data_IF_072422822671
#
_entry.id   IF_072422822671
#
_cell.length_a   1.000
_cell.length_b   1.000
_cell.length_c   1.000
_cell.angle_alpha   90.00
_cell.angle_beta   90.00
_cell.angle_gamma   90.00
#
_symmetry.space_group_name_H-M   'P 1'
#
loop_
_entity.id
_entity.type
_entity.pdbx_description
1 polymer ?
#
# COMPACT_ATOMS: atom_id res chain seq x y z
N UNK A 1 62.04 -32.45 -74.49
CA UNK A 1 60.59 -31.79 -74.87
C UNK A 1 59.65 -33.12 -74.71
N UNK A 2 59.37 -33.39 -73.96
CA UNK A 2 57.76 -32.04 -73.05
C UNK A 2 57.93 -31.60 -71.86
N UNK A 3 57.58 -30.22 -71.69
CA UNK A 3 57.27 -30.19 -70.38
C UNK A 3 56.47 -30.47 -69.03
N UNK A 4 57.14 -30.91 -68.15
CA UNK A 4 55.74 -30.97 -66.84
C UNK A 4 55.33 -29.74 -66.28
N UNK A 5 54.51 -29.51 -66.22
CA UNK A 5 53.37 -28.52 -65.73
C UNK A 5 53.41 -28.72 -63.76
N UNK A 6 53.99 -28.21 -62.82
CA UNK A 6 53.31 -28.00 -61.75
C UNK A 6 51.84 -28.22 -61.18
N UNK A 7 51.28 -29.04 -61.03
CA UNK A 7 50.19 -28.77 -60.39
C UNK A 7 50.06 -28.46 -58.82
N UNK A 8 49.37 -27.11 -59.45
CA UNK A 8 48.84 -26.01 -57.93
C UNK A 8 48.01 -26.38 -57.28
N UNK A 9 48.35 -27.15 -55.96
CA UNK A 9 47.50 -27.19 -54.78
C UNK A 9 46.88 -26.53 -54.35
N UNK A 10 45.54 -25.88 -54.65
CA UNK A 10 44.73 -25.00 -53.65
C UNK A 10 44.45 -25.99 -52.70
N UNK A 11 44.65 -25.11 -51.40
CA UNK A 11 44.68 -25.71 -50.33
C UNK A 11 43.42 -24.79 -49.78
N UNK A 12 42.05 -25.50 -49.92
CA UNK A 12 40.54 -24.56 -49.66
C UNK A 12 40.57 -24.77 -48.17
N UNK A 13 40.89 -23.92 -47.68
CA UNK A 13 39.96 -23.68 -46.25
C UNK A 13 38.77 -23.04 -45.99
N UNK A 14 38.04 -23.84 -46.29
CA UNK A 14 36.66 -24.36 -45.71
C UNK A 14 36.62 -23.26 -44.05
N UNK A 15 36.32 -22.50 -44.17
CA UNK A 15 35.91 -21.89 -42.68
C UNK A 15 34.79 -21.96 -42.75
N UNK A 16 34.51 -23.02 -41.93
CA UNK A 16 32.90 -23.30 -41.36
C UNK A 16 32.59 -22.27 -40.40
N UNK A 17 32.14 -21.25 -40.32
CA UNK A 17 31.37 -20.41 -39.73
C UNK A 17 30.16 -21.36 -39.08
N UNK A 18 30.57 -21.34 -38.38
CA UNK A 18 29.87 -21.73 -37.27
C UNK A 18 29.02 -20.27 -36.62
N UNK A 19 27.84 -20.33 -37.45
CA UNK A 19 26.78 -19.47 -36.67
C UNK A 19 26.64 -19.39 -35.42
N UNK A 20 27.16 -18.33 -34.88
CA UNK A 20 27.46 -18.10 -33.05
C UNK A 20 25.93 -18.20 -32.56
N UNK A 21 25.23 -18.76 -31.87
CA UNK A 21 23.62 -19.16 -31.68
C UNK A 21 24.14 -17.94 -30.57
N UNK A 22 22.70 -17.72 -31.39
CA UNK A 22 22.34 -15.87 -30.49
C UNK A 22 22.14 -16.23 -28.84
N UNK A 23 23.25 -15.18 -28.10
CA UNK A 23 23.04 -15.62 -26.73
C UNK A 23 21.40 -15.47 -26.30
N UNK A 24 21.53 -16.58 -24.95
CA UNK A 24 20.31 -16.70 -24.38
C UNK A 24 20.04 -15.43 -23.54
N UNK A 25 18.54 -14.92 -23.38
CA UNK A 25 18.46 -13.34 -23.25
C UNK A 25 17.81 -13.35 -21.72
N UNK A 26 18.76 -12.45 -20.50
CA UNK A 26 17.99 -12.35 -19.52
C UNK A 26 17.45 -10.99 -19.36
N UNK A 27 15.98 -11.18 -18.72
CA UNK A 27 15.43 -9.97 -18.80
C UNK A 27 15.62 -9.54 -17.06
N UNK A 28 16.87 -8.23 -16.72
CA UNK A 28 16.77 -7.75 -15.58
C UNK A 28 15.82 -6.19 -15.19
N UNK A 29 14.74 -6.19 -13.98
CA UNK A 29 14.57 -5.31 -13.64
C UNK A 29 14.87 -4.53 -12.53
N UNK A 30 15.58 -3.55 -13.26
CA UNK A 30 16.34 -1.92 -12.53
C UNK A 30 15.36 -0.86 -11.77
N UNK A 31 15.23 -1.50 -10.41
CA UNK A 31 14.52 -0.55 -9.83
C UNK A 31 14.96 0.96 -9.89
N UNK A 32 14.11 1.44 -10.22
CA UNK A 32 14.44 3.44 -10.34
C UNK A 32 13.94 3.99 -8.62
N UNK A 33 15.40 4.61 -8.21
CA UNK A 33 14.96 5.03 -7.02
C UNK A 33 15.77 4.76 -5.71
N UNK A 34 16.49 3.85 -6.48
CA UNK A 34 17.46 3.45 -4.98
C UNK A 34 18.94 2.91 -5.45
N UNK A 35 19.57 4.14 -5.01
CA UNK A 35 21.45 3.83 -5.31
C UNK A 35 21.99 2.81 -4.65
N UNK A 36 21.64 2.45 -3.76
CA UNK A 36 21.88 1.24 -2.99
C UNK A 36 22.13 -0.08 -3.56
N UNK A 37 21.17 -0.51 -4.03
CA UNK A 37 21.16 -1.37 -5.37
C UNK A 37 21.28 -1.04 -6.65
N UNK A 38 21.52 -0.13 -7.17
CA UNK A 38 22.13 -0.12 -8.28
C UNK A 38 23.70 -0.67 -8.63
N UNK A 39 24.85 -1.20 -7.39
CA UNK A 39 25.58 -1.65 -7.51
C UNK A 39 25.05 -3.53 -7.16
N UNK A 40 24.66 -3.46 -7.14
CA UNK A 40 24.08 -5.41 -7.04
C UNK A 40 23.47 -5.13 -8.37
N UNK A 41 22.51 -4.04 -8.84
CA UNK A 41 21.87 -4.53 -10.67
C UNK A 41 23.64 -4.69 -11.16
N UNK A 42 24.34 -3.80 -11.08
CA UNK A 42 25.28 -3.73 -12.58
C UNK A 42 26.37 -5.45 -11.90
N UNK A 43 26.60 -5.99 -10.36
CA UNK A 43 27.08 -6.82 -10.30
C UNK A 43 26.52 -8.52 -11.24
N UNK A 44 25.16 -8.03 -11.02
CA UNK A 44 24.09 -9.34 -11.42
C UNK A 44 24.30 -9.14 -12.97
N UNK A 45 24.04 -8.14 -13.58
CA UNK A 45 24.66 -8.05 -15.02
C UNK A 45 25.71 -8.46 -15.44
N UNK A 46 26.61 -7.88 -14.88
CA UNK A 46 28.34 -8.72 -15.55
C UNK A 46 28.09 -9.84 -15.14
N UNK A 47 27.31 -10.83 -13.65
CA UNK A 47 27.55 -12.00 -13.37
C UNK A 47 27.17 -12.30 -15.18
N UNK A 48 26.30 -12.83 -14.96
CA UNK A 48 25.39 -13.13 -16.27
C UNK A 48 25.83 -12.85 -18.19
N UNK A 49 26.37 -11.51 -17.97
CA UNK A 49 26.66 -11.24 -19.32
C UNK A 49 28.70 -12.07 -19.28
N UNK A 50 29.26 -12.38 -18.06
CA UNK A 50 30.67 -13.06 -18.02
C UNK A 50 30.27 -15.04 -18.21
N UNK A 51 28.62 -15.47 -18.07
CA UNK A 51 28.30 -16.32 -18.36
C UNK A 51 27.72 -16.96 -19.95
N UNK A 52 27.82 -15.45 -20.57
CA UNK A 52 27.38 -15.24 -21.77
C UNK A 52 26.10 -15.01 -22.53
N UNK A 53 25.25 -14.80 -21.47
CA UNK A 53 23.87 -14.13 -21.25
C UNK A 53 23.78 -12.90 -22.02
N UNK A 54 22.92 -12.19 -23.03
CA UNK A 54 22.51 -10.55 -23.15
C UNK A 54 21.68 -10.20 -22.23
N UNK A 55 21.52 -9.28 -21.47
CA UNK A 55 20.79 -8.51 -20.52
C UNK A 55 20.16 -7.67 -20.86
N UNK A 56 19.07 -7.72 -21.18
CA UNK A 56 18.09 -6.59 -21.37
C UNK A 56 17.50 -5.78 -19.67
N UNK A 57 17.00 -4.77 -20.01
CA UNK A 57 17.06 -4.11 -18.71
C UNK A 57 15.29 -3.50 -18.75
N UNK A 58 14.84 -3.85 -17.87
CA UNK A 58 13.48 -3.47 -17.58
C UNK A 58 13.10 -2.11 -16.07
N UNK A 59 12.98 -0.89 -16.46
CA UNK A 59 12.44 -0.42 -15.92
C UNK A 59 10.51 -0.74 -15.15
N UNK A 60 10.61 0.17 -14.48
CA UNK A 60 9.63 -0.13 -13.68
C UNK A 60 8.15 -0.12 -14.49
N UNK A 61 7.65 0.90 -15.65
CA UNK A 61 7.17 1.08 -16.50
C UNK A 61 6.68 0.26 -17.45
N UNK A 62 8.12 -0.34 -17.84
CA UNK A 62 8.17 -1.56 -18.85
C UNK A 62 8.00 -2.99 -18.19
N UNK A 63 8.29 -3.19 -16.82
CA UNK A 63 8.08 -4.12 -15.99
C UNK A 63 6.63 -4.48 -15.47
N UNK A 64 5.89 -3.18 -15.67
CA UNK A 64 4.02 -3.40 -15.18
C UNK A 64 3.51 -3.76 -16.75
N UNK A 65 4.29 -3.87 -17.59
CA UNK A 65 3.52 -3.70 -19.14
C UNK A 65 2.92 -5.06 -19.07
N UNK A 66 1.98 -5.33 -19.60
CA UNK A 66 1.10 -6.75 -19.80
C UNK A 66 2.05 -7.33 -21.01
N UNK A 67 2.96 -8.81 -21.19
CA UNK A 67 3.71 -9.07 -22.12
C UNK A 67 5.05 -8.50 -21.89
N UNK A 68 5.55 -7.76 -20.79
CA UNK A 68 6.91 -7.68 -21.31
C UNK A 68 7.92 -8.13 -21.00
N UNK A 69 7.70 -9.20 -20.39
CA UNK A 69 7.98 -10.44 -20.21
C UNK A 69 7.93 -11.94 -21.29
N UNK A 70 8.59 -12.42 -21.78
CA UNK A 70 8.34 -13.22 -22.66
C UNK A 70 9.15 -14.60 -22.48
N UNK A 71 8.55 -15.78 -21.88
CA UNK A 71 9.43 -16.74 -21.49
C UNK A 71 10.23 -17.15 -23.15
N UNK A 72 9.89 -16.91 -23.52
CA UNK A 72 10.47 -17.59 -25.42
C UNK A 72 10.97 -17.13 -26.10
N UNK A 73 11.25 -15.50 -25.34
CA UNK A 73 12.41 -14.87 -25.54
C UNK A 73 13.74 -14.46 -24.49
N UNK A 74 13.09 -14.02 -23.09
CA UNK A 74 13.90 -14.01 -22.24
C UNK A 74 13.85 -14.75 -21.23
N UNK A 75 14.75 -16.29 -21.06
CA UNK A 75 14.92 -17.25 -20.50
C UNK A 75 14.79 -17.11 -18.92
N UNK A 76 15.58 -16.01 -18.70
CA UNK A 76 15.28 -15.94 -17.16
C UNK A 76 15.22 -14.69 -16.51
N UNK A 77 14.37 -13.99 -15.46
CA UNK A 77 13.84 -12.76 -14.96
C UNK A 77 15.01 -12.90 -13.85
N UNK A 78 15.44 -11.20 -13.67
CA UNK A 78 16.83 -11.14 -12.84
C UNK A 78 16.31 -9.92 -12.06
N UNK A 79 15.62 -9.59 -10.78
CA UNK A 79 15.31 -9.52 -9.49
C UNK A 79 16.73 -8.91 -8.33
N UNK A 80 17.26 -7.89 -8.42
CA UNK A 80 18.52 -7.84 -7.70
C UNK A 80 17.49 -6.99 -6.43
N UNK A 81 16.52 -6.68 -6.33
CA UNK A 81 15.89 -6.01 -5.47
C UNK A 81 14.29 -6.93 -5.43
N UNK A 82 14.20 -7.79 -5.26
CA UNK A 82 12.80 -8.66 -5.04
C UNK A 82 11.91 -7.85 -3.84
N UNK A 83 12.27 -7.00 -2.99
CA UNK A 83 11.34 -6.41 -2.07
C UNK A 83 11.02 -5.17 -2.36
N UNK A 84 11.32 -5.14 -3.48
CA UNK A 84 10.82 -3.36 -3.77
C UNK A 84 10.14 -3.44 -5.40
N UNK A 85 8.90 -3.63 -5.80
CA UNK A 85 8.47 -4.28 -7.37
C UNK A 85 7.33 -3.48 -6.87
N UNK A 86 7.00 -3.05 -8.61
CA UNK A 86 5.84 -2.35 -8.81
C UNK A 86 4.40 -3.36 -8.62
N UNK A 87 3.12 -3.12 -8.36
CA UNK A 87 2.19 -3.60 -8.05
C UNK A 87 1.69 -4.38 -9.27
N UNK A 88 1.98 -4.04 -10.55
CA UNK A 88 1.36 -4.81 -11.67
C UNK A 88 2.77 -5.90 -12.22
N UNK A 89 3.30 -5.68 -11.42
CA UNK A 89 4.62 -6.50 -11.75
C UNK A 89 4.10 -8.15 -11.69
N UNK A 90 3.17 -8.31 -10.29
CA UNK A 90 2.80 -9.44 -9.80
C UNK A 90 2.36 -10.20 -11.16
N UNK A 91 0.98 -9.74 -11.79
CA UNK A 91 0.73 -10.90 -12.71
C UNK A 91 1.62 -10.89 -13.29
N UNK A 92 2.66 -10.00 -14.28
CA UNK A 92 3.44 -10.58 -15.43
C UNK A 92 4.66 -11.34 -14.89
N UNK A 93 4.49 -11.37 -13.16
CA UNK A 93 6.08 -12.44 -12.93
C UNK A 93 5.18 -13.71 -13.15
N UNK A 94 4.10 -13.83 -12.51
CA UNK A 94 3.21 -14.77 -12.47
C UNK A 94 3.01 -15.77 -13.69
N UNK A 95 2.49 -15.01 -14.81
CA UNK A 95 2.48 -15.46 -16.03
C UNK A 95 4.02 -15.80 -16.98
N UNK A 96 4.85 -14.88 -16.42
CA UNK A 96 5.91 -15.34 -16.68
C UNK A 96 6.75 -16.47 -16.19
N UNK A 97 6.29 -16.83 -15.19
CA UNK A 97 6.79 -18.09 -14.29
C UNK A 97 5.85 -19.37 -14.98
N UNK A 98 4.50 -19.21 -15.15
CA UNK A 98 3.54 -19.65 -16.06
C UNK A 98 4.21 -20.92 -17.40
N UNK A 99 4.59 -19.88 -18.16
CA UNK A 99 5.34 -20.06 -19.26
C UNK A 99 6.37 -21.05 -19.39
N UNK A 100 7.12 -20.91 -17.89
CA UNK A 100 8.44 -21.33 -17.61
C UNK A 100 9.55 -20.89 -17.80
N UNK A 101 9.58 -20.07 -17.81
CA UNK A 101 10.42 -18.52 -17.62
C UNK A 101 11.06 -18.84 -16.27
N UNK A 102 12.58 -18.61 -15.85
CA UNK A 102 13.22 -19.07 -14.72
C UNK A 102 13.59 -17.55 -14.04
N UNK A 103 13.28 -17.65 -12.20
CA UNK A 103 13.54 -16.20 -11.40
C UNK A 103 14.79 -16.38 -10.58
N UNK A 104 15.77 -15.23 -10.74
CA UNK A 104 16.84 -15.50 -9.73
C UNK A 104 16.30 -13.89 -8.79
N UNK A 105 15.58 -14.64 -8.13
CA UNK A 105 15.25 -12.99 -6.94
C UNK A 105 16.06 -12.86 -5.69
N UNK A 106 16.66 -11.38 -5.50
CA UNK A 106 17.48 -11.28 -4.02
C UNK A 106 16.84 -10.41 -3.58
N UNK A 107 17.09 -10.50 -1.56
CA UNK A 107 16.24 -9.55 -1.39
C UNK A 107 14.65 -9.64 -0.63
N UNK A 108 14.56 -10.99 -1.13
CA UNK A 108 13.30 -11.52 -0.69
C UNK A 108 13.02 -11.78 1.28
N UNK A 109 11.27 -11.65 1.15
CA UNK A 109 10.84 -11.36 0.76
C UNK A 109 10.17 -10.24 -0.08
N UNK A 110 9.68 -10.86 -1.93
CA UNK A 110 9.48 -10.10 -2.24
C UNK A 110 7.96 -8.88 -2.42
N UNK A 111 7.99 -7.88 -2.52
CA UNK A 111 7.08 -6.87 -2.17
C UNK A 111 6.90 -6.74 -0.74
N UNK A 112 7.95 -6.32 -0.42
CA UNK A 112 7.27 -6.04 1.05
C UNK A 112 7.35 -4.32 1.10
N UNK A 113 7.83 -3.31 0.00
CA UNK A 113 7.54 -2.22 -0.47
C UNK A 113 6.80 -2.16 -1.70
N UNK A 114 5.41 -2.26 -1.82
CA UNK A 114 4.62 -2.28 -3.35
C UNK A 114 4.64 -0.67 -4.08
N UNK A 115 5.19 -0.73 -5.02
CA UNK A 115 5.29 0.56 -5.90
C UNK A 115 4.18 0.72 -6.71
N UNK A 116 3.79 2.14 -6.50
CA UNK A 116 2.94 3.03 -7.80
C UNK A 116 3.28 3.91 -8.48
N UNK A 117 2.81 4.49 -9.60
CA UNK A 117 3.20 5.53 -10.23
C UNK A 117 2.68 7.22 -9.46
N UNK A 118 3.50 7.84 -9.09
CA UNK A 118 2.64 8.93 -8.67
C UNK A 118 3.64 10.41 -9.37
N UNK A 119 3.13 10.98 -9.87
CA UNK A 119 4.03 12.21 -9.99
C UNK A 119 5.27 12.41 -11.24
N UNK A 120 5.36 10.79 -11.75
CA UNK A 120 6.26 10.44 -12.92
C UNK A 120 7.25 9.60 -11.93
N UNK A 121 6.95 9.68 -10.64
CA UNK A 121 7.83 8.47 -9.84
C UNK A 121 7.48 7.36 -9.61
N UNK A 122 7.86 5.96 -9.10
CA UNK A 122 7.44 5.17 -9.05
C UNK A 122 7.79 5.24 -6.94
N UNK A 123 6.42 5.16 -6.28
CA UNK A 123 6.63 5.60 -5.06
C UNK A 123 5.89 4.01 -4.33
N UNK A 124 6.60 3.92 -3.04
CA UNK A 124 5.53 2.86 -2.41
C UNK A 124 4.24 3.57 -1.93
N UNK A 125 3.21 2.31 -2.13
CA UNK A 125 1.86 2.81 -1.72
C UNK A 125 1.30 3.15 -0.39
N UNK A 126 2.63 3.42 0.61
CA UNK A 126 2.13 3.94 1.88
C UNK A 126 2.08 5.76 1.57
N UNK A 127 3.31 5.91 1.11
CA UNK A 127 3.85 7.51 0.31
C UNK A 127 2.78 8.09 -0.98
N UNK A 128 2.00 6.93 -1.19
CA UNK A 128 1.19 7.37 -2.54
C UNK A 128 -0.35 7.75 -1.97
N UNK A 129 -0.63 6.94 -0.78
CA UNK A 129 -1.71 7.19 0.25
C UNK A 129 -1.45 8.41 0.52
N UNK A 130 -0.66 8.78 1.76
CA UNK A 130 -0.36 9.66 1.81
C UNK A 130 -0.07 11.16 1.18
N UNK A 131 0.42 11.20 -0.06
CA UNK A 131 0.11 12.27 -0.89
C UNK A 131 -1.19 12.51 -1.48
N UNK A 132 -1.93 11.17 -2.37
CA UNK A 132 -3.46 11.49 -2.33
C UNK A 132 -4.13 11.72 -1.35
N UNK A 133 -4.18 11.54 0.03
CA UNK A 133 -4.79 12.04 1.12
C UNK A 133 -4.87 13.77 1.35
N UNK A 134 -3.60 14.32 0.94
CA UNK A 134 -3.52 15.68 1.14
C UNK A 134 -3.66 16.59 -0.15
N UNK A 135 -3.95 15.15 -1.31
CA UNK A 135 -4.12 16.34 -2.81
C UNK A 135 -5.81 16.27 -3.17
N UNK A 136 -6.28 14.91 -2.90
CA UNK A 136 -8.11 14.77 -2.98
C UNK A 136 -8.67 15.72 -2.01
N UNK A 137 -9.52 16.41 -2.97
CA UNK A 137 -10.89 17.51 -2.48
C UNK A 137 -11.20 16.67 -1.36
N UNK A 138 -11.70 17.60 -0.36
CA UNK A 138 -12.09 16.68 1.01
C UNK A 138 -13.62 17.59 0.97
N UNK A 139 -14.78 16.72 1.92
CA UNK A 139 -15.78 17.40 2.26
C UNK A 139 -15.86 17.06 3.63
N UNK A 140 -15.92 18.25 4.78
CA UNK A 140 -16.14 17.86 6.07
C UNK A 140 -17.06 17.11 6.98
N UNK A 141 -16.77 16.17 7.76
CA UNK A 141 -17.85 15.55 7.63
C UNK A 141 -18.15 15.58 9.54
N UNK A 142 -16.87 15.86 10.09
CA UNK A 142 -16.85 16.16 11.86
C UNK A 142 -15.78 17.47 11.70
N UNK A 143 -16.19 18.40 12.01
CA UNK A 143 -15.39 19.33 12.18
C UNK A 143 -15.90 19.92 14.14
N UNK A 144 -14.82 19.30 15.15
CA UNK A 144 -14.85 19.19 16.30
C UNK A 144 -15.28 20.90 16.81
N UNK A 145 -14.51 22.00 16.20
CA UNK A 145 -14.70 23.11 16.68
C UNK A 145 -16.25 23.48 17.00
N UNK A 146 -17.10 22.95 15.99
CA UNK A 146 -18.85 23.02 15.86
C UNK A 146 -19.79 22.02 16.83
N UNK A 147 -18.79 20.75 16.92
CA UNK A 147 -19.53 19.79 18.30
C UNK A 147 -19.54 20.10 19.59
N UNK A 148 -20.94 19.25 19.98
CA UNK A 148 -21.40 18.78 21.08
C UNK A 148 -21.15 17.58 22.01
N UNK A 149 -19.89 17.62 22.36
CA UNK A 149 -19.30 16.00 22.59
C UNK A 149 -20.84 15.70 23.91
N UNK A 150 -21.58 16.23 24.42
CA UNK A 150 -22.57 15.43 25.28
C UNK A 150 -23.56 14.80 23.99
N UNK A 151 -23.91 14.72 22.96
CA UNK A 151 -24.60 14.42 21.93
C UNK A 151 -24.14 13.29 21.32
N UNK A 152 -22.56 13.10 21.41
CA UNK A 152 -21.97 11.96 21.57
C UNK A 152 -22.36 10.70 22.35
N UNK A 153 -22.40 9.21 21.49
CA UNK A 153 -22.54 8.16 22.82
C UNK A 153 -21.08 7.78 22.71
N UNK A 154 -21.20 7.40 24.21
CA UNK A 154 -20.17 6.68 25.25
C UNK A 154 -20.45 5.13 25.23
N UNK A 155 -19.69 4.07 25.22
CA UNK A 155 -19.76 2.90 24.91
C UNK A 155 -18.19 2.71 25.69
N UNK A 156 -18.47 1.69 26.38
CA UNK A 156 -17.07 1.31 27.36
C UNK A 156 -17.46 0.01 28.15
N UNK A 157 -16.37 -1.02 28.55
CA UNK A 157 -17.13 -2.53 29.12
C UNK A 157 -17.17 -1.88 30.32
N UNK A 158 -16.26 -1.58 31.29
CA UNK A 158 -16.42 -0.72 32.65
C UNK A 158 -16.32 0.71 32.97
N UNK A 159 -17.54 1.00 33.13
CA UNK A 159 -18.21 2.71 34.03
C UNK A 159 -16.73 2.98 34.50
N UNK A 160 -16.51 2.56 35.40
CA UNK A 160 -15.49 3.11 36.41
C UNK A 160 -14.11 3.43 35.72
N UNK A 161 -13.75 2.95 34.86
CA UNK A 161 -12.78 2.81 33.69
C UNK A 161 -12.83 4.14 32.65
N UNK A 162 -14.09 4.19 32.45
CA UNK A 162 -14.33 5.41 31.42
C UNK A 162 -13.23 6.40 30.84
N UNK A 163 -12.93 6.71 30.08
CA UNK A 163 -12.12 7.59 29.07
C UNK A 163 -12.96 9.16 29.52
N UNK A 164 -12.60 9.95 29.47
CA UNK A 164 -12.26 11.51 29.17
C UNK A 164 -12.15 12.01 27.34
N UNK A 165 -13.34 12.24 27.28
CA UNK A 165 -13.21 13.17 26.14
C UNK A 165 -13.69 14.41 25.87
N UNK A 166 -12.97 15.22 25.41
CA UNK A 166 -12.45 16.93 25.24
C UNK A 166 -12.49 17.36 24.17
N UNK A 167 -13.12 18.48 23.58
CA UNK A 167 -12.17 19.13 22.71
C UNK A 167 -11.42 20.09 22.74
N UNK A 168 -10.27 20.17 22.06
CA UNK A 168 -8.72 20.95 22.28
C UNK A 168 -9.43 21.95 21.76
N UNK A 169 -8.84 23.26 21.56
CA UNK A 169 -9.33 24.40 20.85
C UNK A 169 -7.78 24.50 19.83
N UNK A 170 -8.28 24.96 18.64
CA UNK A 170 -6.80 25.43 17.99
C UNK A 170 -6.33 26.73 18.44
N UNK A 171 -4.95 26.02 18.51
CA UNK A 171 -3.77 27.05 18.93
C UNK A 171 -2.71 26.48 19.36
N UNK A 172 -1.56 27.08 19.09
CA UNK A 172 0.21 26.19 19.66
C UNK A 172 0.30 25.69 18.69
N UNK A 173 0.22 23.86 18.61
CA UNK A 173 1.02 23.24 17.79
C UNK A 173 -0.34 22.54 16.99
N UNK A 174 -1.50 22.62 17.47
CA UNK A 174 -2.86 22.41 16.92
C UNK A 174 -3.28 23.46 15.74
N UNK A 175 -3.22 23.42 14.60
CA UNK A 175 -3.86 23.91 13.29
C UNK A 175 -5.44 23.87 13.21
N UNK A 176 -6.15 23.41 14.29
CA UNK A 176 -7.62 23.13 14.00
C UNK A 176 -8.06 22.88 15.89
N UNK A 177 -9.26 23.10 16.39
CA UNK A 177 -9.90 22.04 17.66
C UNK A 177 -10.18 20.68 16.68
N UNK A 178 -9.61 19.91 18.07
CA UNK A 178 -8.99 18.54 18.03
C UNK A 178 -9.98 18.18 19.06
N UNK A 179 -10.51 16.69 18.91
CA UNK A 179 -11.05 15.34 19.22
C UNK A 179 -9.91 14.59 20.04
N UNK A 180 -9.85 14.97 21.40
CA UNK A 180 -8.96 14.79 22.39
C UNK A 180 -9.58 13.70 23.57
N UNK A 181 -8.57 12.40 23.58
CA UNK A 181 -8.90 11.49 24.42
C UNK A 181 -8.17 10.72 25.98
N UNK A 182 -8.44 11.12 26.94
CA UNK A 182 -7.88 10.26 27.88
C UNK A 182 -8.20 9.25 28.36
N UNK A 183 -7.33 7.69 28.44
CA UNK A 183 -7.97 6.67 29.24
C UNK A 183 -6.84 6.33 30.24
N UNK A 184 -6.75 6.03 31.81
CA UNK A 184 -6.23 5.82 32.60
C UNK A 184 -5.85 4.54 32.40
N UNK A 185 -6.84 4.24 32.39
CA UNK A 185 -6.43 2.29 32.41
C UNK A 185 -7.83 2.04 31.32
N UNK A 186 -7.46 0.79 29.97
CA UNK A 186 -8.42 0.64 29.49
C UNK A 186 -8.74 -0.92 29.98
N UNK A 187 -10.58 -1.56 30.05
CA UNK A 187 -10.86 -2.36 29.98
C UNK A 187 -11.70 -3.25 28.84
N UNK A 188 -11.20 -3.67 28.28
CA UNK A 188 -11.92 -4.04 26.51
C UNK A 188 -12.06 -3.29 25.98
N UNK A 189 -12.82 -2.31 25.64
CA UNK A 189 -13.13 -1.13 24.41
C UNK A 189 -13.76 0.07 25.04
N UNK A 190 -12.76 1.41 24.58
CA UNK A 190 -13.55 2.16 25.26
C UNK A 190 -13.78 3.18 23.55
N UNK A 191 -15.07 3.30 23.36
CA UNK A 191 -15.77 3.91 21.94
C UNK A 191 -16.67 5.43 21.75
N UNK A 192 -16.04 6.34 21.72
CA UNK A 192 -16.90 7.71 21.40
C UNK A 192 -17.59 7.73 20.30
N UNK A 193 -19.02 7.74 19.96
CA UNK A 193 -19.91 7.42 19.14
C UNK A 193 -20.55 8.72 18.70
N UNK A 194 -20.33 9.04 17.22
CA UNK A 194 -21.04 10.08 16.15
C UNK A 194 -22.59 8.86 15.42
N UNK A 195 -23.80 9.66 15.76
CA UNK A 195 -24.92 9.32 14.95
C UNK A 195 -25.14 10.30 13.92
N UNK A 196 -25.43 9.93 12.67
CA UNK A 196 -25.68 10.84 11.46
C UNK A 196 -27.10 10.39 11.38
N UNK A 197 -27.92 11.76 10.85
CA UNK A 197 -29.71 11.76 10.92
C UNK A 197 -29.80 11.83 9.61
N UNK A 198 -28.37 12.00 8.75
CA UNK A 198 -28.77 12.22 7.33
C UNK A 198 -27.28 11.00 6.88
N UNK A 199 -27.07 10.60 5.08
CA UNK A 199 -26.15 9.79 4.72
C UNK A 199 -24.65 10.84 5.60
N UNK A 200 -23.14 10.04 5.93
CA UNK A 200 -22.56 11.13 5.99
C UNK A 200 -21.86 11.15 5.31
N UNK A 201 -21.79 9.82 3.76
CA UNK A 201 -20.75 10.42 2.94
C UNK A 201 -21.64 10.97 1.99
N UNK A 202 -21.52 12.41 1.20
CA UNK A 202 -22.00 12.83 -0.04
C UNK A 202 -22.34 11.59 -1.10
N UNK A 203 -22.95 11.92 -2.40
CA UNK A 203 -22.80 11.29 -3.53
C UNK A 203 -21.16 10.94 -4.48
N UNK A 204 -20.58 9.85 -4.22
CA UNK A 204 -19.35 9.57 -4.76
C UNK A 204 -18.40 9.73 -3.64
N UNK A 205 -18.82 10.02 -2.68
CA UNK A 205 -17.73 10.19 -1.74
C UNK A 205 -17.55 8.81 -1.18
N UNK A 206 -16.56 8.16 -0.93
CA UNK A 206 -16.26 6.89 -0.49
C UNK A 206 -14.91 6.23 0.58
N UNK A 207 -14.59 7.42 0.76
CA UNK A 207 -12.99 7.46 1.73
C UNK A 207 -13.35 7.93 2.70
N UNK A 208 -12.89 7.56 4.21
CA UNK A 208 -12.68 8.08 5.17
C UNK A 208 -10.94 8.81 5.64
N UNK A 209 -11.27 10.25 5.68
CA UNK A 209 -9.81 10.70 5.56
C UNK A 209 -9.51 11.80 6.95
N UNK A 210 -8.56 11.34 8.23
CA UNK A 210 -8.74 11.92 9.33
C UNK A 210 -7.29 12.43 9.58
N UNK A 211 -6.65 12.88 10.59
CA UNK A 211 -5.51 13.27 10.95
C UNK A 211 -5.26 12.75 12.37
N UNK A 212 -4.63 12.01 13.25
CA UNK A 212 -4.62 12.12 14.11
C UNK A 212 -3.01 11.76 15.36
N UNK A 213 -2.73 11.82 16.04
CA UNK A 213 -1.58 11.63 16.59
C UNK A 213 -1.97 11.11 18.35
N UNK A 214 -0.67 9.81 18.81
CA UNK A 214 -0.52 9.70 20.29
C UNK A 214 -0.02 10.41 20.98
N UNK A 215 -0.79 10.87 22.41
CA UNK A 215 0.21 11.68 23.16
C UNK A 215 0.49 10.98 24.35
N UNK A 216 0.07 9.84 24.68
CA UNK A 216 0.98 9.06 25.80
C UNK A 216 0.88 7.87 24.88
N UNK A 217 0.41 6.88 25.67
CA UNK A 217 0.83 5.04 25.46
C UNK A 217 0.03 4.76 24.29
N UNK A 218 -1.24 5.35 23.53
CA UNK A 218 -1.72 4.90 22.59
C UNK A 218 -1.10 4.70 21.42
N UNK A 219 -0.57 3.08 20.59
CA UNK A 219 -0.24 3.08 19.59
C UNK A 219 -1.11 2.60 18.35
N UNK A 220 -2.09 2.67 18.40
CA UNK A 220 -3.07 2.43 17.14
C UNK A 220 -4.72 3.15 18.03
N UNK A 221 -5.23 3.34 16.92
CA UNK A 221 -6.49 3.78 16.64
C UNK A 221 -7.54 3.26 16.02
N UNK A 222 -8.45 2.83 16.24
CA UNK A 222 -9.65 2.31 15.54
C UNK A 222 -10.59 3.39 15.24
N UNK A 223 -11.09 3.36 13.93
CA UNK A 223 -11.89 4.04 13.19
C UNK A 223 -13.20 2.62 12.95
N UNK A 224 -14.51 2.50 13.28
CA UNK A 224 -15.60 2.01 13.25
C UNK A 224 -17.33 2.60 12.38
N UNK A 225 -17.37 2.39 11.38
CA UNK A 225 -18.50 2.87 10.59
C UNK A 225 -19.62 1.22 11.21
N UNK A 226 -20.76 2.01 11.70
CA UNK A 226 -22.07 1.12 11.12
C UNK A 226 -23.04 1.61 10.26
N UNK A 227 -23.52 0.18 9.80
CA UNK A 227 -24.21 0.83 8.56
C UNK A 227 -25.97 0.50 8.97
N UNK A 228 -26.86 1.18 8.61
CA UNK A 228 -28.17 1.73 8.80
C UNK A 228 -28.93 -0.44 9.15
N UNK A 229 -28.45 -1.70 8.56
CA UNK A 229 -28.55 -2.85 8.76
C UNK A 229 -27.98 -3.48 9.86
N UNK A 230 -27.17 -2.39 10.82
CA UNK A 230 -26.47 -2.50 11.80
C UNK A 230 -24.97 -3.52 11.52
N UNK A 231 -24.59 -4.01 10.36
CA UNK A 231 -23.32 -4.34 9.83
C UNK A 231 -22.02 -3.22 10.60
N UNK A 232 -21.33 -3.96 10.89
CA UNK A 232 -20.10 -3.11 11.34
C UNK A 232 -19.02 -3.27 11.27
N UNK A 233 -17.85 -2.32 10.71
CA UNK A 233 -17.03 -2.30 9.68
C UNK A 233 -15.82 -1.95 10.30
N UNK A 234 -14.48 -2.03 11.00
CA UNK A 234 -13.63 -1.47 11.73
C UNK A 234 -12.03 -1.50 11.10
N UNK A 235 -11.31 -0.31 10.63
CA UNK A 235 -10.08 -0.07 10.22
C UNK A 235 -9.61 0.58 11.94
N UNK A 236 -8.30 -0.05 11.72
CA UNK A 236 -7.03 0.71 12.38
C UNK A 236 -6.17 0.52 12.00
N UNK A 237 -5.77 1.79 12.58
CA UNK A 237 -4.50 2.79 11.82
C UNK A 237 -3.23 3.03 13.25
N UNK A 238 -2.18 2.92 12.65
CA UNK A 238 -0.79 3.18 13.68
C UNK A 238 -0.58 4.43 14.49
N UNK A 239 -0.66 4.91 15.44
CA UNK A 239 -0.26 6.14 15.90
C UNK A 239 1.18 6.75 16.21
N UNK A 240 1.22 7.86 16.02
CA UNK A 240 2.72 8.56 16.27
C UNK A 240 2.72 9.49 17.22
N UNK A 241 3.87 9.97 17.74
CA UNK A 241 3.77 11.38 18.60
C UNK A 241 3.60 12.77 17.30
N UNK A 242 4.01 12.53 15.97
CA UNK A 242 3.56 13.50 15.18
C UNK A 242 2.39 13.46 15.04
N UNK A 243 1.69 14.42 14.48
CA UNK A 243 0.35 14.55 13.22
C UNK A 243 0.59 13.78 12.20
N UNK A 244 -0.06 12.49 11.75
CA UNK A 244 -0.79 11.87 10.64
C UNK A 244 -1.69 11.88 10.26
N UNK A 245 -2.25 12.46 8.53
CA UNK A 245 -3.10 12.28 7.69
C UNK A 245 -3.00 10.93 7.32
N UNK A 246 -4.07 9.73 7.99
CA UNK A 246 -4.80 8.91 7.36
C UNK A 246 -5.96 9.20 6.13
N UNK A 247 -5.89 7.85 5.44
CA UNK A 247 -6.62 7.81 4.31
C UNK A 247 -7.22 6.53 4.38
N UNK A 248 -8.28 6.23 4.51
CA UNK A 248 -8.98 4.65 4.71
C UNK A 248 -10.33 4.55 3.46
N UNK A 249 -9.88 3.83 2.87
CA UNK A 249 -11.12 3.34 1.59
C UNK A 249 -11.71 2.02 2.03
N UNK A 250 -12.68 1.74 1.39
CA UNK A 250 -13.64 0.74 2.08
C UNK A 250 -13.10 -0.62 2.55
N UNK A 251 -12.23 -0.64 1.67
CA UNK A 251 -11.73 -2.63 1.90
C UNK A 251 -10.73 -2.55 3.00
N UNK A 252 -9.97 -1.47 3.52
CA UNK A 252 -9.69 -0.92 4.78
C UNK A 252 -10.28 -1.21 6.11
N UNK A 253 -11.85 -1.02 6.51
CA UNK A 253 -12.83 -1.85 7.02
C UNK A 253 -13.20 -3.18 6.84
N UNK A 254 -12.55 -4.05 8.03
CA UNK A 254 -12.99 -5.21 7.90
C UNK A 254 -14.17 -5.48 8.80
N UNK A 255 -14.95 -6.64 8.47
CA UNK A 255 -15.99 -6.96 9.51
C UNK A 255 -16.01 -6.91 10.82
N UNK A 256 -16.71 -6.80 11.32
CA UNK A 256 -17.07 -7.25 12.69
C UNK A 256 -18.05 -7.53 13.05
N UNK A 257 -17.30 -9.14 14.14
CA UNK A 257 -18.64 -10.09 14.24
C UNK A 257 -20.39 -9.48 14.19
N UNK A 258 -21.19 -8.88 13.41
CA UNK A 258 -22.31 -8.10 13.83
C UNK A 258 -24.00 -8.65 13.12
N UNK A 259 -23.88 -8.58 11.68
CA UNK A 259 -24.74 -9.16 11.04
C UNK A 259 -23.83 -10.10 9.98
N UNK A 260 -24.42 -11.71 10.30
CA UNK A 260 -23.93 -13.16 9.07
C UNK A 260 -23.77 -12.67 7.82
N UNK A 261 -24.78 -12.68 7.53
CA UNK A 261 -25.14 -12.16 6.23
C UNK A 261 -24.12 -11.26 5.54
N UNK A 262 -23.56 -10.37 5.99
CA UNK A 262 -22.57 -9.55 5.92
C UNK A 262 -20.86 -9.87 6.08
N UNK A 263 -20.86 -10.95 6.80
CA UNK A 263 -19.41 -11.47 6.87
C UNK A 263 -18.34 -11.44 5.28
N UNK A 264 -18.97 -11.51 4.29
CA UNK A 264 -18.15 -12.21 3.40
C UNK A 264 -18.61 -10.55 2.29
N UNK A 265 -18.63 -9.25 2.82
CA UNK A 265 -19.25 -8.42 2.08
C UNK A 265 -18.35 -7.48 1.86
N UNK A 266 -18.29 -6.42 1.81
CA UNK A 266 -17.52 -4.59 2.12
C UNK A 266 -18.01 -3.69 2.77
N UNK A 267 -17.33 -2.68 3.47
CA UNK A 267 -18.17 -1.78 3.67
C UNK A 267 -18.90 -0.82 2.83
N UNK A 268 -20.05 -0.81 3.16
CA UNK A 268 -20.96 0.11 1.99
C UNK A 268 -20.97 1.94 2.55
N UNK A 269 -19.94 2.78 2.28
CA UNK A 269 -20.55 4.14 2.37
C UNK A 269 -21.54 4.64 2.86
N UNK A 270 -22.17 4.68 1.51
CA UNK A 270 -24.05 4.89 1.22
C UNK A 270 -24.81 4.47 2.16
N UNK A 271 -24.38 3.43 3.12
CA UNK A 271 -25.50 2.81 4.22
C UNK A 271 -24.55 2.86 5.33
N UNK A 272 -23.70 3.98 5.51
CA UNK A 272 -23.30 4.17 6.75
C UNK A 272 -24.30 5.41 7.95
N UNK A 273 -24.26 4.95 9.10
CA UNK A 273 -25.01 6.09 9.65
C UNK A 273 -24.45 6.37 11.34
N UNK A 274 -23.46 5.53 11.36
CA UNK A 274 -22.84 5.76 12.78
C UNK A 274 -21.59 5.89 12.99
N UNK A 275 -20.32 6.85 13.31
CA UNK A 275 -19.07 6.54 13.56
C UNK A 275 -18.98 6.42 14.99
N UNK A 276 -17.45 5.81 14.72
CA UNK A 276 -16.84 5.40 16.51
C UNK A 276 -15.32 5.91 16.53
N UNK A 277 -14.99 6.36 17.26
CA UNK A 277 -13.78 6.61 17.49
C UNK A 277 -13.07 5.94 18.59
N UNK A 278 -12.50 4.60 18.64
CA UNK A 278 -12.05 3.72 19.73
C UNK A 278 -10.72 3.06 19.79
N UNK A 279 -10.92 3.02 21.21
CA UNK A 279 -9.58 2.09 22.10
C UNK A 279 -10.27 0.76 22.12
N UNK A 280 -9.47 -0.52 21.39
CA UNK A 280 -9.75 -1.83 21.83
C UNK A 280 -8.90 -2.87 22.57
N UNK A 281 -8.69 -3.56 23.08
CA UNK A 281 -7.52 -4.67 23.04
C UNK A 281 -7.92 -5.75 21.46
N UNK A 282 -8.93 -6.08 20.87
CA UNK A 282 -8.92 -6.97 19.71
C UNK A 282 -8.33 -6.22 18.30
N UNK A 283 -8.56 -4.54 18.25
CA UNK A 283 -8.14 -3.97 16.78
C UNK A 283 -7.07 -3.04 17.34
N UNK A 284 -6.55 -2.41 18.48
CA UNK A 284 -5.76 -1.29 19.02
C UNK A 284 -4.26 -1.59 19.75
N UNK A 285 -4.40 -2.87 20.20
CA UNK A 285 -3.44 -3.87 21.09
C UNK A 285 -3.33 -3.64 22.49
N UNK A 286 -2.69 -4.56 23.53
CA UNK A 286 -2.79 -4.91 24.63
C UNK A 286 -2.62 -3.48 25.57
N UNK A 287 -1.98 -2.37 25.23
CA UNK A 287 -1.10 -1.57 26.28
C UNK A 287 -2.66 -0.67 26.56
N UNK A 288 -2.90 -0.89 28.16
CA UNK A 288 -4.00 -0.49 28.70
C UNK A 288 -4.19 0.38 29.97
N UNK A 289 -2.96 0.97 29.91
CA UNK A 289 -2.57 2.35 31.26
C UNK A 289 -1.75 3.40 30.25
N UNK A 290 -2.39 4.36 30.50
CA UNK A 290 -2.40 6.09 30.31
C UNK A 290 -2.47 6.21 29.27
N UNK A 291 -3.22 6.14 28.20
CA UNK A 291 -3.56 6.33 26.96
C UNK A 291 -4.17 8.00 26.52
N UNK A 292 -3.52 8.13 25.71
CA UNK A 292 -4.16 9.12 25.45
C UNK A 292 -3.70 9.54 23.71
N UNK A 293 -4.86 10.21 22.99
CA UNK A 293 -4.39 10.64 21.34
C UNK A 293 -5.84 11.80 20.76
N UNK A 294 -5.09 12.46 20.27
CA UNK A 294 -5.88 13.52 19.51
C UNK A 294 -6.16 13.22 18.24
N UNK A 295 -7.10 13.18 17.54
CA UNK A 295 -7.70 13.28 16.49
C UNK A 295 -8.49 14.71 15.49
N UNK A 296 -8.08 14.99 14.26
CA UNK A 296 -8.34 16.16 13.89
C UNK A 296 -9.80 16.18 13.12
N UNK A 297 -9.73 17.28 12.38
CA UNK A 297 -11.28 16.87 11.86
C UNK A 297 -11.09 15.73 10.61
N UNK A 298 -12.56 15.23 11.21
CA UNK A 298 -12.82 14.24 9.73
C UNK A 298 -13.46 14.34 8.78
N UNK A 299 -13.34 14.29 7.66
CA UNK A 299 -13.37 14.23 6.23
C UNK A 299 -13.93 12.49 5.61
N UNK A 300 -14.63 13.06 4.33
CA UNK A 300 -15.12 12.12 3.46
C UNK A 300 -14.53 12.76 2.03
N UNK A 301 -14.18 11.82 1.11
CA UNK A 301 -13.39 12.19 0.02
C UNK A 301 -13.90 11.15 -1.21
N UNK A 302 -13.69 11.63 -2.09
CA UNK A 302 -14.27 10.72 -3.57
C UNK A 302 -12.79 9.74 -4.02
N UNK A 303 -12.65 8.69 -4.46
CA UNK A 303 -11.74 7.68 -5.06
C UNK A 303 -11.75 7.75 -6.10
N UNK A 304 -10.46 8.41 -6.84
CA UNK A 304 -10.22 8.78 -8.02
C UNK A 304 -10.05 7.42 -8.76
N UNK A 305 -10.83 6.83 -10.35
CA UNK A 305 -10.45 5.62 -10.53
C UNK A 305 -9.08 5.07 -10.90
N UNK A 306 -8.03 6.37 -11.15
CA UNK A 306 -6.47 6.01 -11.13
C UNK A 306 -5.89 5.71 -9.66
N UNK A 307 -6.58 6.58 -8.57
CA UNK A 307 -5.94 6.01 -7.32
C UNK A 307 -6.47 4.15 -6.73
N UNK A 308 -7.63 4.38 -7.49
CA UNK A 308 -8.18 2.78 -7.11
C UNK A 308 -7.42 1.75 -7.07
N UNK A 309 -7.04 1.46 -7.73
CA UNK A 309 -5.97 0.62 -7.93
C UNK A 309 -4.67 0.60 -7.67
N UNK A 310 -4.29 1.69 -6.91
CA UNK A 310 -3.68 1.76 -6.10
C UNK A 310 -3.54 1.65 -4.29
N UNK A 311 -4.79 1.85 -4.33
CA UNK A 311 -5.36 1.99 -2.75
C UNK A 311 -5.76 0.60 -2.19
N UNK A 312 -6.66 -0.12 -3.78
CA UNK A 312 -7.75 -0.91 -3.15
C UNK A 312 -6.65 -2.49 -3.40
N UNK A 313 -5.76 -2.58 -4.19
CA UNK A 313 -5.53 -3.57 -4.56
C UNK A 313 -4.07 -4.01 -3.28
N UNK A 314 -3.48 -2.71 -2.87
CA UNK A 314 -3.33 -2.86 -1.20
C UNK A 314 -3.62 -2.13 -0.18
N UNK A 315 -4.79 -3.62 0.35
CA UNK A 315 -5.60 -2.82 1.68
C UNK A 315 -4.54 -3.15 2.69
N UNK A 316 -4.63 -2.38 4.02
CA UNK A 316 -3.79 -2.24 4.90
C UNK A 316 -4.79 -3.60 6.01
#
# INVERSE_FOLDING_TARGET
>A
MPRMAPALFVLLCLSAAVGAAEPPVAALFAAEGSQQWTAVEESVSALFTGAGWSVERLNAAAFSTPGALDAARQEVLLVPDASRLPLDSMASIAAFLEDGGDLVALNTPAWREVLVPHGGEWVPVDAFRAAYAREVEKTVLVDFAGENMAEWGHSFRTPELAGTYTVHPAGGDRPEAVFAAEIAKLDGWDSHTKQFNAPPFPEGNVLTVFSARSIRNATHLAIEWEERDGSRWIASVPLSKEWRQYLLTPSDFKFWESVPAREKTAFNPANAHRMAVTLAFTHTGFTDRDLAYEVGTVFTAPLAPDAAHALEAYAV
#
